data_IF_714612235709
#
_entry.id   IF_714612235709
#
_cell.length_a   1.000
_cell.length_b   1.000
_cell.length_c   1.000
_cell.angle_alpha   90.00
_cell.angle_beta   90.00
_cell.angle_gamma   90.00
#
_symmetry.space_group_name_H-M   'P 1'
#
loop_
_entity.id
_entity.type
_entity.pdbx_description
1 polymer ?
#
# COMPACT_ATOMS: atom_id res chain seq x y z
N UNK A 1 -4.03 -19.62 2.77
CA UNK A 1 -5.97 -19.46 2.96
C UNK A 1 -6.12 -19.41 4.40
N UNK A 2 -6.80 -18.84 4.89
CA UNK A 2 -7.63 -19.39 6.62
C UNK A 2 -9.15 -19.80 6.37
N UNK A 3 -9.46 -20.82 6.59
CA UNK A 3 -10.82 -20.83 6.68
C UNK A 3 -11.63 -21.10 7.83
N UNK A 4 -13.10 -20.66 7.96
CA UNK A 4 -13.71 -20.93 9.20
C UNK A 4 -14.62 -22.04 9.33
N UNK A 5 -14.54 -23.01 9.94
CA UNK A 5 -15.58 -24.19 10.08
C UNK A 5 -16.34 -23.89 11.54
N UNK A 6 -17.88 -24.03 11.10
CA UNK A 6 -18.91 -23.50 12.11
C UNK A 6 -18.91 -24.98 13.03
N UNK A 7 -19.25 -24.99 14.05
CA UNK A 7 -19.35 -25.73 15.22
C UNK A 7 -20.69 -25.35 15.77
N UNK A 8 -21.52 -25.90 16.87
CA UNK A 8 -22.23 -26.12 17.88
C UNK A 8 -22.04 -25.03 18.59
N UNK A 9 -21.30 -23.95 18.96
CA UNK A 9 -20.87 -22.82 19.80
C UNK A 9 -20.51 -21.59 19.03
N UNK A 10 -19.99 -21.49 18.01
CA UNK A 10 -19.73 -20.63 17.11
C UNK A 10 -18.54 -21.26 15.38
N UNK A 11 -17.45 -20.61 15.67
CA UNK A 11 -16.64 -21.27 14.52
C UNK A 11 -15.32 -21.23 15.19
N UNK A 12 -14.75 -22.39 13.98
CA UNK A 12 -13.25 -22.76 14.25
C UNK A 12 -12.41 -22.12 13.15
N UNK A 13 -11.17 -21.38 13.74
CA UNK A 13 -10.47 -20.86 12.25
C UNK A 13 -9.21 -21.43 11.87
N UNK A 14 -8.74 -21.64 11.02
CA UNK A 14 -7.46 -22.19 10.76
C UNK A 14 -6.88 -21.51 9.48
N UNK A 15 -5.37 -21.22 9.71
CA UNK A 15 -4.58 -21.19 8.62
C UNK A 15 -3.22 -19.88 9.05
N UNK A 16 -3.18 -18.93 7.72
CA UNK A 16 -1.81 -17.96 8.29
C UNK A 16 -2.53 -16.49 7.39
N UNK A 17 -1.94 -15.92 7.73
CA UNK A 17 -1.63 -14.38 7.48
C UNK A 17 -0.06 -14.09 7.65
N UNK A 18 0.11 -13.17 6.44
CA UNK A 18 1.68 -12.60 6.70
C UNK A 18 1.11 -11.39 6.21
N UNK A 19 2.49 -10.81 7.00
CA UNK A 19 2.85 -9.70 6.40
C UNK A 19 2.15 -8.65 7.24
N UNK A 20 1.23 -8.87 7.98
CA UNK A 20 0.08 -8.09 8.77
C UNK A 20 0.61 -6.94 9.50
N UNK A 21 0.19 -5.51 8.67
CA UNK A 21 0.69 -4.26 9.18
C UNK A 21 0.71 -4.06 10.32
N UNK A 22 1.22 -3.91 11.34
CA UNK A 22 0.72 -3.61 12.71
C UNK A 22 0.14 -4.66 13.56
N UNK A 23 -0.32 -5.92 12.79
CA UNK A 23 -0.25 -6.92 13.58
C UNK A 23 0.51 -6.97 14.95
N UNK A 24 1.43 -6.68 14.89
CA UNK A 24 2.65 -6.89 16.32
C UNK A 24 1.62 -6.06 17.22
N UNK A 25 1.24 -4.81 17.35
CA UNK A 25 0.61 -4.32 18.15
C UNK A 25 -0.52 -4.14 18.59
N UNK A 26 -1.42 -4.69 17.22
CA UNK A 26 -3.08 -4.92 17.27
C UNK A 26 -3.06 -5.55 18.48
N UNK A 27 -4.62 -5.67 19.08
CA UNK A 27 -4.97 -6.43 20.35
C UNK A 27 -6.41 -7.09 20.03
N UNK A 28 -6.98 -6.66 18.66
CA UNK A 28 -8.07 -6.89 17.65
C UNK A 28 -7.43 -7.54 16.56
N UNK A 29 -7.82 -8.85 15.95
CA UNK A 29 -7.27 -9.22 14.39
C UNK A 29 -8.66 -9.09 13.63
N UNK A 30 -8.90 -8.34 12.64
CA UNK A 30 -10.23 -8.95 11.81
C UNK A 30 -9.85 -9.82 10.61
N UNK A 31 -10.08 -11.35 10.64
CA UNK A 31 -9.76 -11.95 9.88
C UNK A 31 -10.63 -12.74 9.00
N UNK A 32 -9.96 -12.15 7.59
CA UNK A 32 -10.64 -12.47 6.55
C UNK A 32 -10.63 -14.70 6.34
N UNK A 33 -11.77 -14.83 6.19
CA UNK A 33 -11.78 -16.32 5.98
C UNK A 33 -12.33 -17.08 4.58
N UNK A 34 -12.14 -17.60 3.78
CA UNK A 34 -12.34 -17.94 2.41
C UNK A 34 -13.25 -19.55 2.69
N UNK A 35 -14.09 -19.50 1.83
CA UNK A 35 -14.57 -20.91 1.71
C UNK A 35 -15.28 -21.11 0.04
N UNK A 36 -14.82 -21.99 -0.40
CA UNK A 36 -14.85 -21.53 -1.82
C UNK A 36 -14.45 -19.81 -2.49
N UNK A 37 -15.57 -19.19 -2.77
CA UNK A 37 -15.54 -18.19 -3.33
C UNK A 37 -16.49 -16.97 -2.22
N UNK A 38 -16.97 -18.04 -1.23
CA UNK A 38 -17.52 -17.48 -0.43
C UNK A 38 -16.53 -16.92 1.04
N UNK A 39 -16.80 -15.08 1.21
CA UNK A 39 -15.46 -14.37 2.38
C UNK A 39 -16.57 -14.36 3.36
N UNK A 40 -16.07 -14.39 4.90
CA UNK A 40 -16.05 -13.62 5.72
C UNK A 40 -15.11 -12.67 6.66
N UNK A 41 -15.70 -12.44 7.88
CA UNK A 41 -14.90 -11.60 8.50
C UNK A 41 -15.42 -11.92 10.50
N UNK A 42 -14.20 -12.22 10.69
CA UNK A 42 -14.00 -12.50 12.42
C UNK A 42 -12.97 -11.76 13.11
N UNK A 43 -13.49 -11.26 13.88
CA UNK A 43 -13.34 -10.05 15.31
C UNK A 43 -12.58 -10.96 16.30
N UNK A 44 -11.12 -11.67 16.01
CA UNK A 44 -10.51 -12.18 16.88
C UNK A 44 -9.16 -11.43 17.62
N UNK A 45 -9.76 -11.59 19.09
CA UNK A 45 -8.57 -10.52 20.05
C UNK A 45 -7.09 -11.61 20.03
N UNK A 46 -6.16 -10.85 19.76
CA UNK A 46 -4.79 -11.20 20.10
C UNK A 46 -4.56 -12.66 21.01
N UNK A 47 -5.04 -12.28 22.14
CA UNK A 47 -4.83 -13.49 23.26
C UNK A 47 -5.65 -14.75 23.22
N UNK A 48 -6.34 -15.24 21.84
CA UNK A 48 -7.22 -16.15 21.74
C UNK A 48 -6.39 -17.35 22.13
N UNK A 49 -6.60 -18.29 22.50
CA UNK A 49 -5.64 -19.67 22.00
C UNK A 49 -5.91 -20.03 20.81
N UNK A 50 -4.62 -20.55 20.72
CA UNK A 50 -4.37 -20.72 18.85
C UNK A 50 -3.65 -19.63 18.41
N UNK A 51 -4.13 -18.55 18.37
CA UNK A 51 -3.35 -17.28 18.10
C UNK A 51 -1.37 -17.09 18.00
N UNK A 52 -1.11 -17.49 17.23
CA UNK A 52 0.68 -17.15 17.34
C UNK A 52 1.07 -15.84 16.25
N UNK A 53 1.98 -15.25 16.77
CA UNK A 53 2.52 -14.06 15.95
C UNK A 53 3.41 -14.12 16.08
N UNK A 54 4.52 -14.02 14.41
CA UNK A 54 6.41 -13.62 14.53
C UNK A 54 6.00 -12.46 13.76
N UNK A 55 6.97 -11.56 14.34
CA UNK A 55 7.28 -10.11 14.04
C UNK A 55 8.12 -10.52 12.99
N UNK A 56 8.20 -9.47 11.95
CA UNK A 56 9.30 -9.22 11.11
C UNK A 56 9.51 -7.75 10.46
N UNK A 57 10.90 -7.27 10.32
CA UNK A 57 11.45 -6.06 10.46
C UNK A 57 11.18 -5.94 8.62
N UNK A 58 10.52 -4.80 8.34
CA UNK A 58 10.39 -4.68 6.79
C UNK A 58 11.35 -3.91 6.38
N UNK A 59 11.56 -3.12 4.96
CA UNK A 59 13.03 -2.86 4.22
C UNK A 59 12.61 -1.08 4.53
N UNK A 60 11.80 -0.80 5.05
CA UNK A 60 11.10 0.37 5.32
C UNK A 60 11.36 0.98 7.24
N UNK A 61 12.04 -0.24 7.94
CA UNK A 61 11.87 -0.43 9.14
C UNK A 61 11.03 -0.36 9.85
N UNK A 62 9.83 -0.62 9.01
CA UNK A 62 8.24 -0.89 9.74
C UNK A 62 8.21 -2.49 10.18
N UNK A 63 7.58 -2.65 10.90
CA UNK A 63 7.15 -3.92 11.53
C UNK A 63 5.87 -4.25 11.36
N UNK A 64 5.68 -5.92 10.31
CA UNK A 64 4.68 -6.90 10.12
C UNK A 64 4.68 -7.93 11.23
N UNK A 65 3.98 -8.79 10.89
CA UNK A 65 4.03 -10.10 11.93
C UNK A 65 2.38 -11.11 10.76
N UNK A 66 3.59 -12.09 10.98
CA UNK A 66 3.15 -13.73 10.60
C UNK A 66 2.09 -13.92 11.36
N UNK A 67 0.88 -14.08 11.24
CA UNK A 67 -0.15 -14.50 12.20
C UNK A 67 -0.84 -15.86 11.95
N UNK A 68 -0.70 -16.83 12.54
CA UNK A 68 -1.02 -18.22 12.54
C UNK A 68 -2.05 -18.58 13.88
N UNK A 69 -3.01 -19.17 12.88
CA UNK A 69 -4.07 -19.25 13.32
C UNK A 69 -4.72 -20.90 13.61
N UNK A 70 -4.35 -21.58 14.72
CA UNK A 70 -4.36 -22.95 15.08
C UNK A 70 -5.49 -23.39 15.11
N UNK A 71 -6.79 -23.79 14.59
CA UNK A 71 -7.91 -23.96 15.19
C UNK A 71 -8.67 -23.18 16.31
N UNK A 72 -8.15 -21.82 16.29
CA UNK A 72 -8.80 -20.85 16.84
C UNK A 72 -10.47 -20.63 17.15
N UNK A 73 -11.18 -21.19 17.90
CA UNK A 73 -12.38 -21.43 18.67
C UNK A 73 -13.11 -19.71 19.03
N UNK A 74 -13.93 -19.10 18.41
CA UNK A 74 -14.70 -17.73 18.50
C UNK A 74 -16.11 -18.78 18.38
N UNK A 75 -16.53 -17.27 19.08
CA UNK A 75 -18.33 -17.86 19.57
C UNK A 75 -18.66 -16.88 18.07
N UNK A 76 -20.40 -16.91 18.15
CA UNK A 76 -20.99 -16.77 17.20
C UNK A 76 -21.13 -14.98 16.69
N UNK A 77 -20.45 -14.69 18.12
CA UNK A 77 -21.01 -12.80 17.68
C UNK A 77 -19.28 -11.93 17.42
N UNK A 78 -18.54 -13.03 16.80
CA UNK A 78 -17.05 -12.46 16.53
C UNK A 78 -17.04 -12.25 14.85
N UNK A 79 -18.17 -13.02 14.01
CA UNK A 79 -18.44 -12.92 12.86
C UNK A 79 -19.05 -11.47 12.51
N UNK A 80 -18.61 -11.01 11.97
CA UNK A 80 -18.82 -9.32 11.16
C UNK A 80 -19.94 -10.02 9.77
N UNK A 81 -21.17 -9.15 10.55
CA UNK A 81 -22.47 -9.34 9.37
C UNK A 81 -22.60 -11.06 9.13
N UNK A 82 -22.59 -11.35 7.79
CA UNK A 82 -23.03 -12.65 7.66
C UNK A 82 -21.95 -13.47 7.27
N UNK A 83 -22.41 -14.87 7.56
CA UNK A 83 -21.35 -15.92 7.15
C UNK A 83 -21.27 -15.93 5.68
N UNK A 84 -19.90 -15.85 4.92
CA UNK A 84 -20.07 -15.74 3.50
C UNK A 84 -20.38 -14.66 2.58
N UNK A 85 -20.86 -13.61 3.49
CA UNK A 85 -21.21 -12.19 2.95
C UNK A 85 -20.83 -10.98 2.64
N UNK A 86 -18.97 -11.04 3.24
CA UNK A 86 -18.14 -10.19 3.55
C UNK A 86 -17.71 -9.24 1.88
N UNK A 87 -17.57 -10.08 1.08
CA UNK A 87 -17.16 -9.50 -0.12
C UNK A 87 -17.43 -8.22 -0.63
N UNK A 88 -18.82 -7.36 -0.35
CA UNK A 88 -18.54 -6.00 -1.16
C UNK A 88 -17.91 -5.42 -0.07
N UNK A 89 -17.81 -5.19 1.39
CA UNK A 89 -17.10 -4.65 2.69
C UNK A 89 -15.85 -4.35 2.31
N UNK A 90 -15.54 -5.77 1.81
CA UNK A 90 -13.40 -6.02 1.45
C UNK A 90 -13.48 -5.42 0.32
N UNK A 91 -14.10 -5.13 -0.47
CA UNK A 91 -13.69 -4.45 -1.65
C UNK A 91 -14.15 -2.70 -1.32
N UNK A 92 -14.89 -2.39 -0.75
CA UNK A 92 -15.15 -1.18 -0.04
C UNK A 92 -13.75 -0.72 0.30
N UNK A 93 -13.27 -2.04 1.49
CA UNK A 93 -12.11 -1.53 2.49
C UNK A 93 -11.17 -1.69 1.53
N UNK A 94 -10.29 -1.87 0.49
CA UNK A 94 -10.26 -2.46 -0.37
C UNK A 94 -9.52 -1.02 -1.32
N UNK A 95 -10.41 -0.91 -1.83
CA UNK A 95 -11.05 0.42 -2.54
C UNK A 95 -9.96 2.09 -1.61
N UNK A 96 -10.53 1.83 -0.66
CA UNK A 96 -10.39 2.90 0.62
C UNK A 96 -8.80 2.86 0.95
N UNK A 97 -8.47 1.91 1.02
CA UNK A 97 -6.79 1.48 1.24
C UNK A 97 -6.07 1.86 0.16
N UNK A 98 -6.22 1.49 -1.14
CA UNK A 98 -5.62 1.54 -2.32
C UNK A 98 -5.70 2.72 -2.65
N UNK A 99 -6.61 3.56 -2.28
CA UNK A 99 -6.99 5.20 -2.18
C UNK A 99 -5.74 6.14 -1.26
N UNK A 100 -5.54 5.53 -0.11
CA UNK A 100 -4.85 6.20 0.84
C UNK A 100 -3.51 5.96 0.40
N UNK A 101 -3.30 4.58 0.12
CA UNK A 101 -1.97 4.00 0.03
C UNK A 101 -1.23 5.11 -1.66
N UNK A 102 -2.23 5.56 -2.52
CA UNK A 102 -2.08 6.18 -3.70
C UNK A 102 -1.47 7.76 -2.92
N UNK A 103 -2.36 8.19 -2.31
CA UNK A 103 -1.83 9.98 -1.60
C UNK A 103 -0.66 9.82 -0.62
N UNK A 104 -0.70 8.57 -0.11
CA UNK A 104 0.69 8.31 0.51
C UNK A 104 2.14 8.41 -0.17
N UNK A 105 1.71 7.86 -1.41
CA UNK A 105 3.01 7.19 -2.44
C UNK A 105 2.98 8.87 -3.18
N UNK A 106 1.66 9.31 -3.51
CA UNK A 106 2.07 11.08 -4.04
C UNK A 106 3.07 11.77 -3.46
N UNK A 107 2.69 11.61 -1.96
CA UNK A 107 3.30 12.41 -1.22
C UNK A 107 4.95 12.40 -0.88
N UNK A 108 5.20 11.08 -0.73
CA UNK A 108 6.71 10.29 -0.98
C UNK A 108 7.41 10.73 -2.14
N UNK A 109 6.65 10.80 -3.08
CA UNK A 109 6.83 11.29 -5.24
C UNK A 109 7.29 12.74 -4.38
N UNK A 110 6.19 13.48 -4.07
CA UNK A 110 6.49 15.27 -3.79
C UNK A 110 8.05 15.57 -3.34
N UNK A 111 8.09 14.81 -2.04
CA UNK A 111 9.14 15.19 -0.97
C UNK A 111 10.39 14.67 -1.65
N UNK A 112 10.65 13.55 -2.25
CA UNK A 112 11.84 13.05 -2.98
C UNK A 112 12.08 14.00 -4.22
N UNK A 113 10.96 14.07 -4.83
CA UNK A 113 11.40 15.32 -5.91
C UNK A 113 11.64 16.81 -5.70
N UNK A 114 11.00 17.29 -4.44
CA UNK A 114 11.46 18.67 -4.07
C UNK A 114 13.15 18.91 -3.22
N UNK A 115 13.39 17.41 -2.52
CA UNK A 115 14.68 16.94 -2.15
C UNK A 115 15.59 17.18 -3.57
N UNK A 116 15.24 16.98 -4.00
CA UNK A 116 15.89 16.30 -5.65
C UNK A 116 16.30 17.31 -6.13
N UNK A 117 15.20 18.24 -6.34
CA UNK A 117 15.38 19.80 -7.06
C UNK A 117 16.28 20.59 -6.23
N UNK A 118 16.25 20.51 -4.78
CA UNK A 118 16.92 21.35 -3.89
C UNK A 118 18.62 20.91 -4.27
N UNK A 119 18.93 19.66 -3.93
CA UNK A 119 20.08 19.52 -3.73
C UNK A 119 20.61 19.74 -5.36
N UNK A 120 20.18 19.54 -6.64
CA UNK A 120 20.64 19.91 -7.76
C UNK A 120 20.69 21.80 -8.00
N UNK A 121 20.05 21.91 -7.27
CA UNK A 121 20.37 24.26 -6.95
C UNK A 121 21.59 24.16 -6.50
N UNK A 122 22.02 23.11 -5.32
CA UNK A 122 23.14 23.40 -4.48
C UNK A 122 24.40 22.56 -4.81
N UNK A 123 24.52 22.01 -4.97
CA UNK A 123 25.44 20.44 -5.73
C UNK A 123 26.13 21.15 -6.71
N UNK A 124 27.74 21.85 -6.73
CA UNK A 124 28.28 21.83 -7.86
C UNK A 124 29.56 20.82 -8.18
N UNK A 125 29.74 20.44 -9.54
CA UNK A 125 30.55 19.36 -10.00
C UNK A 125 30.42 19.94 -11.39
N UNK A 126 31.87 19.71 -12.00
CA UNK A 126 32.46 20.44 -12.93
C UNK A 126 32.15 21.85 -13.51
N UNK A 127 32.65 22.31 -12.54
CA UNK A 127 32.59 23.73 -12.24
C UNK A 127 31.28 24.79 -12.85
N UNK A 128 30.77 23.96 -12.14
CA UNK A 128 29.03 24.92 -12.33
C UNK A 128 28.14 23.67 -11.51
N UNK A 129 26.81 24.58 -10.98
CA UNK A 129 25.30 23.73 -10.48
C UNK A 129 24.99 22.46 -11.30
N UNK A 130 25.22 21.52 -10.75
CA UNK A 130 24.66 19.99 -11.80
C UNK A 130 23.16 20.35 -12.12
N UNK A 131 22.42 21.35 -11.28
CA UNK A 131 20.59 21.63 -12.16
C UNK A 131 20.72 22.55 -13.48
N UNK A 132 22.32 23.06 -13.72
CA UNK A 132 22.31 23.88 -15.01
C UNK A 132 22.56 22.65 -16.12
N UNK A 133 22.57 21.40 -15.96
CA UNK A 133 23.09 20.48 -17.29
C UNK A 133 20.93 20.31 -17.51
N UNK A 134 21.14 20.24 -19.11
CA UNK A 134 20.07 19.68 -19.52
C UNK A 134 19.35 18.30 -19.24
N UNK A 135 20.00 17.25 -19.02
CA UNK A 135 19.85 16.23 -18.82
C UNK A 135 19.02 15.93 -17.84
N UNK A 136 19.51 16.19 -16.61
CA UNK A 136 18.77 16.69 -15.44
C UNK A 136 17.97 17.76 -15.35
N UNK A 137 17.81 18.43 -15.90
CA UNK A 137 16.44 19.27 -15.94
C UNK A 137 15.22 18.68 -16.93
N UNK A 138 15.73 17.94 -17.99
CA UNK A 138 14.49 17.38 -18.53
C UNK A 138 13.72 15.97 -17.74
N UNK A 139 14.84 15.31 -17.14
CA UNK A 139 14.38 14.37 -15.99
C UNK A 139 13.47 15.02 -14.70
N UNK A 140 13.93 16.10 -14.52
CA UNK A 140 13.10 16.59 -13.57
C UNK A 140 11.73 17.26 -13.88
N UNK A 141 11.74 17.39 -14.72
CA UNK A 141 10.61 18.14 -15.55
C UNK A 141 9.59 17.38 -15.99
N UNK A 142 10.02 16.17 -16.84
CA UNK A 142 8.87 14.91 -16.53
C UNK A 142 8.18 13.84 -15.64
N UNK A 143 9.41 14.28 -14.35
CA UNK A 143 8.84 14.22 -13.17
C UNK A 143 7.99 14.35 -12.03
N UNK A 144 8.32 15.91 -12.53
CA UNK A 144 7.22 17.11 -12.01
C UNK A 144 5.85 16.76 -12.76
N UNK A 145 5.61 16.68 -14.40
CA UNK A 145 4.35 16.61 -15.06
C UNK A 145 3.79 15.36 -14.40
N UNK A 146 5.03 13.95 -13.75
CA UNK A 146 3.87 13.37 -13.61
C UNK A 146 3.44 13.00 -12.21
N UNK A 147 4.09 13.78 -11.76
CA UNK A 147 3.38 13.98 -10.02
C UNK A 147 2.11 14.71 -10.11
N UNK A 148 2.34 16.18 -10.95
CA UNK A 148 1.11 16.96 -11.30
C UNK A 148 -0.34 16.18 -11.87
N UNK A 149 -0.08 14.99 -12.64
CA UNK A 149 -0.74 14.26 -13.29
C UNK A 149 -1.68 13.69 -12.17
N UNK A 150 -0.95 13.16 -11.36
CA UNK A 150 -0.77 12.30 -9.71
C UNK A 150 -1.89 12.70 -9.12
N UNK A 151 -1.62 13.81 -8.37
CA UNK A 151 -2.59 14.89 -7.68
C UNK A 151 -3.78 14.74 -8.38
N UNK A 152 -4.14 15.15 -9.47
CA UNK A 152 -5.54 14.90 -9.83
C UNK A 152 -6.20 13.59 -10.07
N UNK A 153 -5.62 12.42 -10.02
CA UNK A 153 -5.46 10.92 -10.07
C UNK A 153 -6.47 10.80 -8.58
N UNK A 154 -5.57 11.18 -7.23
CA UNK A 154 -5.18 10.65 -6.15
C UNK A 154 -7.34 11.64 -5.71
N UNK A 155 -6.65 12.94 -6.35
CA UNK A 155 -7.99 13.90 -5.66
C UNK A 155 -9.79 13.11 -6.13
N UNK A 156 -9.40 12.76 -7.60
CA UNK A 156 -10.77 11.94 -8.26
C UNK A 156 -10.92 10.39 -7.45
N UNK A 157 -9.75 9.99 -6.76
CA UNK A 157 -10.34 8.59 -6.25
C UNK A 157 -11.02 8.83 -5.02
N UNK A 158 -10.19 9.85 -4.28
CA UNK A 158 -10.73 10.58 -2.36
C UNK A 158 -12.31 10.79 -2.93
N UNK A 159 -12.38 11.72 -3.85
CA UNK A 159 -13.39 12.27 -3.86
C UNK A 159 -14.49 11.58 -4.46
N UNK A 160 -14.53 10.07 -4.82
CA UNK A 160 -15.45 8.91 -5.36
C UNK A 160 -15.50 8.34 -3.88
N UNK A 161 -14.34 8.00 -3.03
CA UNK A 161 -14.98 7.63 -2.03
C UNK A 161 -16.11 8.22 -0.72
N UNK A 162 -15.66 9.41 -1.10
CA UNK A 162 -16.64 10.30 -0.02
C UNK A 162 -17.74 10.92 -0.47
N UNK A 163 -18.06 10.24 -1.53
CA UNK A 163 -19.29 10.86 -2.41
C UNK A 163 -20.33 9.49 -2.61
N UNK A 164 -19.42 8.25 -2.11
CA UNK A 164 -19.75 7.06 -2.32
C UNK A 164 -20.34 6.83 -4.09
N UNK A 165 -19.58 6.90 -4.90
CA UNK A 165 -19.91 6.70 -6.32
C UNK A 165 -19.27 5.50 -6.81
N UNK A 166 -20.14 5.58 -7.69
CA UNK A 166 -20.22 4.16 -8.64
C UNK A 166 -18.85 4.05 -9.52
N UNK A 167 -17.96 5.07 -9.40
CA UNK A 167 -16.73 5.17 -9.77
C UNK A 167 -15.76 4.65 -8.81
N UNK A 168 -15.82 4.40 -7.66
CA UNK A 168 -14.88 4.35 -6.72
C UNK A 168 -14.26 3.33 -6.75
N UNK A 169 -14.28 2.02 -6.95
CA UNK A 169 -13.25 1.16 -7.75
C UNK A 169 -12.10 1.39 -8.68
N UNK A 170 -13.14 1.63 -10.25
CA UNK A 170 -12.14 2.62 -10.93
C UNK A 170 -11.46 3.31 -10.81
N UNK A 171 -11.98 4.34 -10.37
CA UNK A 171 -10.99 5.54 -9.87
C UNK A 171 -9.63 5.49 -8.35
N UNK A 172 -10.09 4.59 -7.92
CA UNK A 172 -8.91 4.18 -6.38
C UNK A 172 -8.05 3.39 -7.25
N UNK A 173 -8.61 2.10 -8.35
CA UNK A 173 -7.40 1.21 -9.14
C UNK A 173 -6.49 2.54 -9.77
N UNK A 174 -7.06 2.96 -11.01
CA UNK A 174 -6.29 4.19 -11.51
C UNK A 174 -4.94 4.90 -10.21
N UNK A 175 -6.03 5.55 -9.30
CA UNK A 175 -5.03 6.44 -8.61
C UNK A 175 -3.94 5.50 -8.40
N UNK A 176 -4.01 4.06 -7.88
CA UNK A 176 -3.12 3.03 -6.94
C UNK A 176 -1.93 2.91 -8.11
N UNK A 177 -2.63 2.38 -9.17
CA UNK A 177 -1.62 2.02 -10.65
C UNK A 177 -0.86 3.28 -10.94
N UNK A 178 -1.11 4.34 -10.96
CA UNK A 178 -0.52 5.85 -11.70
C UNK A 178 0.66 5.86 -10.70
N UNK A 179 0.08 6.63 -9.38
CA UNK A 179 0.99 6.35 -7.90
C UNK A 179 2.45 5.88 -7.66
N UNK A 180 2.13 4.21 -7.73
CA UNK A 180 2.59 2.99 -7.73
C UNK A 180 4.08 3.10 -9.24
N UNK A 181 3.24 3.86 -9.87
CA UNK A 181 4.75 4.11 -11.17
C UNK A 181 5.31 5.39 -11.22
N UNK A 182 4.85 5.97 -10.76
CA UNK A 182 5.25 7.32 -9.98
C UNK A 182 6.18 7.65 -9.04
N UNK A 183 5.80 7.15 -8.54
CA UNK A 183 6.82 6.60 -6.79
C UNK A 183 8.01 5.93 -6.93
N UNK A 184 7.55 5.00 -7.52
CA UNK A 184 8.91 4.03 -8.18
C UNK A 184 10.06 5.11 -9.19
N UNK A 185 9.66 5.67 -10.54
CA UNK A 185 10.42 6.36 -10.74
C UNK A 185 11.06 7.87 -10.06
N UNK A 186 10.12 8.51 -9.03
CA UNK A 186 10.69 9.65 -8.47
C UNK A 186 11.68 9.01 -7.16
N UNK A 187 11.47 8.07 -6.57
CA UNK A 187 12.49 7.68 -6.01
C UNK A 187 13.64 7.04 -6.27
N UNK A 188 13.83 6.46 -7.35
CA UNK A 188 14.91 5.75 -8.66
C UNK A 188 15.78 7.38 -8.94
N UNK A 189 14.50 8.01 -9.36
CA UNK A 189 15.63 9.20 -9.67
C UNK A 189 16.51 10.22 -8.68
N UNK A 190 15.13 10.15 -8.04
CA UNK A 190 16.13 10.77 -6.30
C UNK A 190 17.48 9.84 -6.31
N UNK A 191 17.71 9.13 -6.27
CA UNK A 191 18.71 8.36 -5.35
C UNK A 191 19.58 8.50 -6.81
N UNK A 192 19.22 8.59 -8.22
CA UNK A 192 20.07 8.62 -9.09
C UNK A 192 21.21 9.96 -9.51
N UNK A 193 20.13 10.93 -9.38
CA UNK A 193 20.17 12.58 -9.36
C UNK A 193 21.23 12.98 -8.06
N UNK A 194 20.67 12.41 -6.63
CA UNK A 194 21.64 12.64 -5.79
C UNK A 194 23.35 11.74 -5.81
N UNK A 195 23.29 10.88 -7.10
CA UNK A 195 25.01 9.96 -7.42
C UNK A 195 25.37 9.28 -6.01
N UNK A 196 26.66 9.11 -5.64
CA UNK A 196 26.92 8.56 -4.75
C UNK A 196 26.30 8.73 -3.46
N UNK A 197 26.14 9.69 -2.93
CA UNK A 197 25.84 10.02 -1.56
C UNK A 197 24.37 9.47 -1.60
N UNK A 198 23.52 9.52 -2.68
CA UNK A 198 22.00 9.24 -2.76
C UNK A 198 21.72 7.34 -2.06
N UNK A 199 23.17 6.43 -2.16
CA UNK A 199 23.29 5.36 -2.27
C UNK A 199 24.09 5.07 -0.40
N UNK A 200 24.31 6.33 0.53
CA UNK A 200 24.56 5.80 1.13
C UNK A 200 23.60 6.62 2.71
N UNK A 201 24.05 6.11 3.99
CA UNK A 201 22.95 6.01 4.81
C UNK A 201 23.18 7.47 5.48
N UNK A 202 24.29 8.28 4.71
CA UNK A 202 24.54 9.49 5.40
C UNK A 202 23.60 10.87 4.99
N UNK A 203 22.59 9.99 4.09
CA UNK A 203 21.49 10.59 3.32
C UNK A 203 20.48 10.10 3.19
N UNK A 204 19.08 11.00 3.82
CA UNK A 204 17.80 10.06 4.12
C UNK A 204 17.20 10.28 2.40
N UNK A 205 17.45 10.11 1.47
CA UNK A 205 16.50 10.17 -0.05
C UNK A 205 16.81 8.47 -0.26
N UNK A 206 17.55 7.71 0.67
CA UNK A 206 17.14 6.36 0.65
C UNK A 206 16.00 5.41 0.44
N UNK A 207 15.35 6.46 2.47
CA UNK A 207 14.36 6.03 2.73
C UNK A 207 13.35 5.81 2.17
N UNK A 208 13.04 6.88 1.05
CA UNK A 208 11.81 7.36 0.86
C UNK A 208 11.47 6.26 -0.49
N UNK A 209 13.01 5.53 -1.19
CA UNK A 209 12.83 4.36 -2.00
C UNK A 209 12.13 3.36 -1.42
N UNK A 210 12.67 2.64 0.34
CA UNK A 210 12.43 2.03 1.13
C UNK A 210 10.80 1.96 1.18
N UNK A 211 10.61 3.13 1.93
CA UNK A 211 9.12 3.40 1.72
C UNK A 211 7.83 2.96 0.38
N UNK A 212 8.49 3.71 -0.35
CA UNK A 212 8.17 3.00 -2.02
C UNK A 212 7.87 2.11 -1.84
N UNK A 213 8.86 1.27 -1.66
CA UNK A 213 8.77 -0.17 -2.34
C UNK A 213 7.65 -0.91 -1.40
N UNK A 214 7.42 -0.69 0.04
CA UNK A 214 6.27 -1.37 0.78
C UNK A 214 4.70 -0.62 0.04
N UNK A 215 4.67 0.43 0.14
CA UNK A 215 3.66 1.14 -0.13
C UNK A 215 2.81 0.33 -1.84
N UNK A 216 3.65 0.39 -2.88
CA UNK A 216 3.52 -0.47 -4.21
C UNK A 216 2.99 -1.28 -3.93
N UNK A 217 3.44 -2.20 -3.05
CA UNK A 217 3.06 -3.81 -2.57
C UNK A 217 1.38 -3.71 -2.20
N UNK A 218 1.78 -3.10 -1.39
CA UNK A 218 0.43 -2.98 -0.06
C UNK A 218 -0.91 -2.56 -0.68
N UNK A 219 -1.82 -3.30 -0.52
CA UNK A 219 -3.22 -3.22 -1.09
C UNK A 219 -3.25 -3.98 -3.02
N UNK A 220 -2.54 -4.55 -3.52
CA UNK A 220 -2.32 -4.71 -4.35
C UNK A 220 -1.07 -3.67 -5.23
N UNK A 221 -0.52 -4.55 -6.20
CA UNK A 221 0.67 -4.23 -6.95
C UNK A 221 0.01 -3.14 -7.76
N UNK A 222 1.03 -2.61 -9.22
CA UNK A 222 0.84 -2.26 -10.43
C UNK A 222 -0.01 -2.97 -10.91
N UNK A 223 0.34 -4.22 -11.13
CA UNK A 223 -0.04 -5.29 -12.37
C UNK A 223 -1.45 -4.85 -11.89
N UNK A 224 -1.83 -6.09 -10.63
CA UNK A 224 -3.32 -6.24 -10.28
C UNK A 224 -3.84 -4.72 -10.16
N UNK A 225 -3.79 -3.69 -9.96
CA UNK A 225 -4.42 -2.32 -10.34
C UNK A 225 -4.89 -1.95 -11.52
N UNK A 226 -4.22 -2.21 -12.41
CA UNK A 226 -3.66 -1.67 -13.74
C UNK A 226 -4.65 -3.22 -14.66
N UNK A 227 -4.68 -4.04 -14.18
CA UNK A 227 -5.99 -5.40 -14.85
C UNK A 227 -7.21 -4.99 -14.38
N UNK A 228 -7.27 -4.81 -12.63
CA UNK A 228 -8.61 -4.68 -12.84
C UNK A 228 -9.32 -3.18 -12.95
N UNK A 229 -8.50 -1.97 -13.11
CA UNK A 229 -8.94 -0.84 -13.71
C UNK A 229 -9.46 -1.29 -15.47
N UNK A 230 -8.80 -2.28 -16.36
CA UNK A 230 -9.27 -2.64 -17.74
C UNK A 230 -10.71 -3.35 -17.64
N UNK A 231 -10.18 -4.34 -16.28
CA UNK A 231 -11.24 -5.25 -16.39
C UNK A 231 -12.98 -4.26 -15.68
N UNK A 232 -12.60 -3.69 -14.72
CA UNK A 232 -13.67 -2.30 -14.21
C UNK A 232 -13.92 -0.90 -15.35
N UNK A 233 -13.56 -1.16 -16.82
CA UNK A 233 -13.79 -0.31 -17.64
C UNK A 233 -14.07 -1.72 -19.00
N UNK A 234 -14.09 -2.68 -18.83
CA UNK A 234 -14.46 -3.90 -19.62
C UNK A 234 -13.64 -3.64 -21.09
N UNK A 235 -12.52 -3.55 -20.50
CA UNK A 235 -11.17 -4.18 -21.83
C UNK A 235 -11.06 -5.68 -21.32
#
# INVERSE_FOLDING_TARGET
STTATASDSGYTLSGQKRGVIDGHHADLLLVVTSEGDALSVFAVEKSTAGVALETRLMVDSQRAADITLDNVTVNENALLGTFGGAAEALEFTIDVAAACSAAEMLGVAVETFERTVMYLKDREQFGSKIGTFQGLQHRAAQLFAEIEVSKSAVLAALQALDADSDKRSVLASMAKAKCSKVVQNATEEGVQMHGGIGMTDEFDIGFFMKRAAVCRQSYGDYHFHADRFATLRGY
#
